data_IF_032387220796
#
_entry.id   IF_032387220796
#
_cell.length_a   1.000
_cell.length_b   1.000
_cell.length_c   1.000
_cell.angle_alpha   90.00
_cell.angle_beta   90.00
_cell.angle_gamma   90.00
#
_symmetry.space_group_name_H-M   'P 1'
#
loop_
_entity.id
_entity.type
_entity.pdbx_description
1 polymer ?
#
# COMPACT_ATOMS: atom_id res chain seq x y z
N UNK A 1 0.24 33.75 24.90
CA UNK A 1 1.25 32.25 25.16
C UNK A 1 1.08 31.66 23.89
N UNK A 2 2.81 32.02 23.69
CA UNK A 2 3.13 30.63 22.49
C UNK A 2 3.21 29.39 23.42
N UNK A 3 2.13 28.53 23.98
CA UNK A 3 1.89 26.96 24.22
C UNK A 3 2.83 26.01 22.81
N UNK A 4 4.12 26.89 23.66
CA UNK A 4 5.05 25.80 22.30
C UNK A 4 4.79 24.44 22.76
N UNK A 5 4.91 23.75 21.63
CA UNK A 5 4.40 22.14 21.28
C UNK A 5 5.27 21.17 21.99
N UNK A 6 4.81 20.20 23.02
CA UNK A 6 5.92 19.23 23.33
C UNK A 6 6.55 18.90 22.79
N UNK A 7 8.36 18.61 23.02
CA UNK A 7 9.07 17.78 22.81
C UNK A 7 8.73 16.28 21.90
N UNK A 8 8.45 16.49 21.30
CA UNK A 8 8.41 14.90 20.41
C UNK A 8 9.41 14.70 19.83
N UNK A 9 9.74 13.04 20.08
CA UNK A 9 10.62 12.31 19.74
C UNK A 9 11.54 12.35 18.19
N UNK A 10 11.87 13.02 17.64
CA UNK A 10 12.59 13.43 16.55
C UNK A 10 13.80 12.39 16.36
N UNK A 11 14.04 11.46 15.18
CA UNK A 11 14.82 10.70 14.78
C UNK A 11 15.48 11.96 14.23
N UNK A 12 17.18 12.35 14.35
CA UNK A 12 18.11 13.22 13.73
C UNK A 12 19.10 12.06 13.19
N UNK A 13 19.35 11.61 11.76
CA UNK A 13 20.18 10.78 11.34
C UNK A 13 21.73 10.78 11.62
N UNK A 14 22.14 12.18 11.60
CA UNK A 14 23.69 12.73 11.88
C UNK A 14 23.58 12.36 13.41
N UNK A 15 22.77 12.53 14.95
CA UNK A 15 23.23 12.44 15.68
C UNK A 15 22.44 10.95 16.48
N UNK A 16 21.69 10.48 15.93
CA UNK A 16 21.15 8.91 16.02
C UNK A 16 21.70 8.06 15.35
N UNK A 17 22.76 8.15 14.47
CA UNK A 17 23.35 7.38 13.79
C UNK A 17 23.81 5.63 14.44
N UNK A 18 24.17 5.88 15.60
CA UNK A 18 25.03 5.13 16.67
C UNK A 18 23.56 4.05 16.88
N UNK A 19 21.89 4.18 16.63
CA UNK A 19 20.79 3.65 16.71
C UNK A 19 20.34 2.84 15.88
N UNK A 20 20.83 3.68 14.55
CA UNK A 20 20.22 2.21 13.49
C UNK A 20 20.87 0.87 13.27
N UNK A 21 20.19 -0.01 13.13
CA UNK A 21 20.31 -1.30 13.41
C UNK A 21 19.93 -1.19 11.40
N UNK A 22 20.77 -2.02 10.85
CA UNK A 22 20.91 -2.54 9.38
C UNK A 22 20.48 -3.95 9.33
N UNK A 23 19.89 -4.93 9.20
CA UNK A 23 19.34 -6.22 9.05
C UNK A 23 19.15 -6.40 7.74
N UNK A 24 19.45 -7.55 7.22
CA UNK A 24 19.49 -7.96 6.02
C UNK A 24 18.06 -9.19 5.55
N UNK A 25 17.41 -8.55 4.74
CA UNK A 25 16.26 -8.86 4.81
C UNK A 25 15.29 -10.00 3.46
N UNK A 26 14.88 -10.73 3.73
CA UNK A 26 14.56 -12.02 2.51
C UNK A 26 12.49 -11.10 2.44
N UNK A 27 12.85 -10.40 1.27
CA UNK A 27 11.42 -10.36 0.93
C UNK A 27 10.76 -11.62 0.24
N UNK A 28 9.44 -12.12 0.89
CA UNK A 28 9.02 -12.64 0.57
C UNK A 28 7.50 -12.13 -0.72
N UNK A 29 7.28 -13.09 -1.74
CA UNK A 29 5.88 -12.76 -2.49
C UNK A 29 6.49 -13.14 -4.02
N UNK A 30 5.42 -12.90 -4.90
CA UNK A 30 4.45 -12.58 -4.73
C UNK A 30 3.71 -13.04 -4.35
N UNK A 31 2.33 -12.32 -3.08
CA UNK A 31 1.28 -13.23 -2.51
C UNK A 31 -0.36 -12.40 -3.60
N UNK A 32 -1.14 -13.13 -3.62
CA UNK A 32 -2.53 -12.98 -4.16
C UNK A 32 -2.87 -12.07 -2.44
N UNK A 33 -3.57 -10.79 -3.08
CA UNK A 33 -4.62 -9.85 -2.30
C UNK A 33 -5.49 -10.96 -1.90
N UNK A 34 -6.27 -10.57 -0.66
CA UNK A 34 -7.20 -11.30 -0.09
C UNK A 34 -8.51 -11.45 -0.60
N UNK A 35 -9.33 -12.39 -1.28
CA UNK A 35 -9.97 -12.82 -2.06
C UNK A 35 -10.49 -13.30 -3.20
N UNK A 36 -9.19 -12.94 -3.92
CA UNK A 36 -8.48 -12.58 -5.10
C UNK A 36 -7.73 -14.07 -5.49
N UNK A 37 -7.02 -14.89 -4.63
CA UNK A 37 -6.26 -16.00 -4.89
C UNK A 37 -6.83 -17.07 -6.28
N UNK A 38 -8.27 -17.54 -6.13
CA UNK A 38 -8.58 -17.84 -7.49
C UNK A 38 -8.36 -17.67 -8.80
N UNK A 39 -7.65 -16.34 -9.00
CA UNK A 39 -7.65 -15.55 -10.23
C UNK A 39 -6.51 -15.25 -10.68
N UNK A 40 -5.11 -15.72 -10.07
CA UNK A 40 -3.75 -15.04 -10.07
C UNK A 40 -2.92 -15.97 -9.92
N UNK A 41 -3.71 -17.58 -9.79
CA UNK A 41 -2.11 -18.72 -9.33
C UNK A 41 -1.29 -18.31 -8.16
N UNK A 42 -1.27 -17.15 -7.61
CA UNK A 42 -0.32 -16.85 -6.36
C UNK A 42 -0.59 -16.88 -5.06
N UNK A 43 0.45 -17.54 -4.45
CA UNK A 43 0.29 -18.18 -2.85
C UNK A 43 -0.57 -16.68 -1.67
N UNK A 44 -1.18 -17.59 -0.91
CA UNK A 44 -2.75 -16.39 -0.51
C UNK A 44 -1.76 -15.78 0.44
N UNK A 45 -1.66 -14.03 0.97
CA UNK A 45 -1.17 -13.32 1.66
C UNK A 45 -1.34 -14.32 3.51
N UNK A 46 0.18 -14.25 3.63
CA UNK A 46 0.10 -15.03 4.94
C UNK A 46 -0.25 -13.98 6.46
N UNK A 47 -0.57 -14.63 7.25
CA UNK A 47 -1.04 -13.80 8.12
C UNK A 47 0.09 -13.68 9.24
N UNK A 48 0.80 -12.77 8.84
CA UNK A 48 1.67 -12.34 10.12
C UNK A 48 2.09 -10.84 10.20
N UNK A 49 2.87 -10.50 11.34
CA UNK A 49 3.50 -8.99 11.69
C UNK A 49 4.98 -9.07 10.66
N UNK A 50 5.20 -7.81 10.00
CA UNK A 50 6.29 -7.02 9.16
C UNK A 50 5.89 -5.86 8.47
N UNK A 51 6.94 -5.58 7.80
CA UNK A 51 6.58 -4.80 6.68
C UNK A 51 6.47 -4.98 5.27
N UNK A 52 5.48 -4.52 4.27
CA UNK A 52 5.15 -5.00 3.40
C UNK A 52 5.09 -4.13 1.70
N UNK A 53 5.66 -4.16 0.90
CA UNK A 53 5.30 -3.62 -0.05
C UNK A 53 4.74 -3.36 -1.22
N UNK A 54 4.03 -2.42 -1.72
CA UNK A 54 3.06 -2.46 -2.96
C UNK A 54 3.76 -1.83 -3.89
N UNK A 55 3.71 -2.71 -5.46
CA UNK A 55 4.33 -2.47 -6.14
C UNK A 55 3.72 -3.16 -7.66
N UNK A 56 4.01 -1.87 -9.03
CA UNK A 56 3.73 -2.29 -9.80
C UNK A 56 4.74 -3.04 -10.63
N UNK A 57 4.52 -4.19 -11.21
CA UNK A 57 5.47 -4.42 -12.95
C UNK A 57 5.68 -3.53 -13.40
N UNK A 58 7.20 -3.46 -13.29
CA UNK A 58 7.42 -2.34 -14.89
C UNK A 58 9.10 -2.74 -15.21
N UNK A 59 8.84 -3.10 -16.24
CA UNK A 59 10.09 -3.75 -17.14
C UNK A 59 10.56 -5.08 -17.11
N UNK A 60 11.75 -5.12 -16.47
CA UNK A 60 11.82 -6.54 -15.94
C UNK A 60 12.07 -6.39 -14.10
N UNK A 61 11.83 -5.60 -13.49
CA UNK A 61 11.52 -5.03 -12.70
C UNK A 61 10.23 -4.91 -11.30
N UNK A 62 10.15 -3.92 -11.12
CA UNK A 62 9.13 -3.36 -10.00
C UNK A 62 9.17 -1.93 -9.07
N UNK A 63 8.26 -0.93 -9.87
CA UNK A 63 8.30 0.36 -9.17
C UNK A 63 7.49 0.08 -7.72
N UNK A 64 8.05 0.92 -6.63
CA UNK A 64 7.68 1.13 -5.72
C UNK A 64 6.16 2.03 -5.11
N UNK A 65 5.57 1.72 -5.06
CA UNK A 65 3.68 2.33 -4.70
C UNK A 65 4.04 2.87 -3.18
N UNK A 66 4.04 2.10 -2.38
CA UNK A 66 4.09 2.67 -0.97
C UNK A 66 4.72 1.16 -0.03
N UNK A 67 4.93 1.32 1.22
CA UNK A 67 5.43 0.33 2.13
C UNK A 67 4.61 0.99 3.50
N UNK A 68 4.38 -0.25 3.91
CA UNK A 68 3.97 0.13 5.23
C UNK A 68 4.58 -1.32 6.49
N UNK A 69 3.69 -0.73 7.62
CA UNK A 69 4.42 -2.02 8.64
C UNK A 69 2.69 -2.36 9.47
N UNK A 70 3.22 -3.41 9.67
CA UNK A 70 1.81 -3.82 10.44
C UNK A 70 1.99 -5.49 11.55
N UNK A 71 0.82 -5.32 12.34
CA UNK A 71 1.00 -7.01 13.37
C UNK A 71 0.25 -7.91 12.82
N UNK A 72 -0.16 -7.54 11.53
CA UNK A 72 -1.15 -8.73 10.92
C UNK A 72 -1.47 -7.98 9.68
N UNK A 73 -0.84 -8.45 8.27
CA UNK A 73 -1.05 -8.40 6.98
C UNK A 73 -2.43 -9.12 6.33
N UNK A 74 -2.96 -9.69 6.97
CA UNK A 74 -4.44 -10.04 6.83
C UNK A 74 -5.03 -8.91 7.53
N UNK A 75 -5.13 -8.35 8.29
CA UNK A 75 -6.40 -7.36 8.82
C UNK A 75 -5.67 -5.95 8.10
N UNK A 76 -4.70 -5.95 7.85
CA UNK A 76 -4.15 -4.57 7.35
C UNK A 76 -4.73 -4.67 5.88
N UNK A 77 -4.58 -5.49 5.12
CA UNK A 77 -5.15 -5.73 4.07
C UNK A 77 -6.40 -5.61 3.77
N UNK A 78 -7.51 -6.34 4.39
CA UNK A 78 -9.01 -6.39 4.68
C UNK A 78 -9.10 -4.98 4.58
N UNK A 79 -8.25 -4.21 5.92
CA UNK A 79 -8.65 -2.67 5.48
C UNK A 79 -8.38 -1.73 4.77
N UNK A 80 -7.22 -2.06 4.36
CA UNK A 80 -6.81 -1.08 2.37
C UNK A 80 -8.07 -1.67 1.61
N UNK A 81 -8.56 -2.51 1.19
CA UNK A 81 -9.68 -3.14 0.59
C UNK A 81 -10.83 -2.19 0.88
N UNK A 82 -11.09 -2.05 2.52
CA UNK A 82 -12.42 -1.15 2.69
C UNK A 82 -12.12 0.03 2.26
N UNK A 83 -10.80 0.77 2.85
CA UNK A 83 -10.48 2.04 2.31
C UNK A 83 -10.55 2.21 0.54
N UNK A 84 -10.20 1.29 -0.20
CA UNK A 84 -10.10 1.27 -1.61
C UNK A 84 -11.65 0.89 -2.13
N UNK A 85 -12.96 0.59 -1.52
CA UNK A 85 -13.66 0.54 -2.17
C UNK A 85 -14.93 1.26 -1.67
N UNK A 86 -14.02 2.35 -0.03
CA UNK A 86 -15.29 3.57 0.17
C UNK A 86 -14.32 4.69 -0.36
N UNK A 87 -13.47 4.28 -1.60
CA UNK A 87 -12.70 5.96 -2.25
C UNK A 87 -12.19 6.30 -1.61
N UNK A 88 -11.94 6.50 -0.16
CA UNK A 88 -10.61 6.94 0.40
C UNK A 88 -9.40 7.37 0.33
N UNK A 89 -8.68 5.91 -0.69
CA UNK A 89 -7.41 6.32 -1.50
C UNK A 89 -7.40 6.47 -3.17
N UNK A 90 -6.52 6.76 -3.33
CA UNK A 90 -6.47 7.50 -4.70
C UNK A 90 -5.65 5.85 -5.29
N UNK A 91 -6.61 5.86 -6.47
CA UNK A 91 -6.79 4.55 -7.68
C UNK A 91 -5.55 5.13 -8.37
N UNK A 92 -4.94 4.50 -9.13
CA UNK A 92 -3.81 4.29 -10.08
C UNK A 92 -4.30 3.40 -11.25
N UNK A 93 -3.87 3.61 -12.14
CA UNK A 93 -4.62 3.09 -13.74
C UNK A 93 -3.18 2.34 -13.29
N UNK A 94 -2.96 1.27 -13.56
CA UNK A 94 -1.75 0.26 -13.52
C UNK A 94 -1.52 -0.01 -14.78
N UNK A 95 -2.35 -0.08 -15.91
CA UNK A 95 -1.49 0.02 -17.49
C UNK A 95 -0.70 0.83 -17.27
N UNK A 96 -0.96 2.14 -17.10
CA UNK A 96 0.21 3.15 -17.35
C UNK A 96 0.93 3.17 -16.25
N UNK A 97 1.20 2.94 -14.94
CA UNK A 97 2.20 2.47 -14.06
C UNK A 97 2.58 1.68 -14.78
N UNK A 98 2.67 0.34 -15.33
CA UNK A 98 3.76 -0.47 -15.62
C UNK A 98 4.81 0.25 -17.08
N UNK A 99 3.85 1.60 -17.45
CA UNK A 99 4.98 2.41 -18.08
C UNK A 99 5.78 3.22 -17.95
N UNK A 100 5.39 3.17 -16.26
CA UNK A 100 6.29 4.32 -15.34
C UNK A 100 5.53 5.49 -15.35
N UNK A 101 4.15 5.75 -15.96
CA UNK A 101 3.42 6.48 -15.99
C UNK A 101 2.59 6.78 -14.96
N UNK A 102 2.32 7.70 -13.72
CA UNK A 102 1.36 7.72 -12.91
C UNK A 102 0.13 8.70 -13.50
N UNK A 103 -0.92 8.09 -13.32
CA UNK A 103 -2.44 8.14 -14.18
C UNK A 103 -3.62 8.09 -12.75
N UNK A 104 -3.82 8.99 -12.18
CA UNK A 104 -5.04 8.75 -11.52
C UNK A 104 -6.11 8.36 -11.90
N UNK A 105 -7.15 7.44 -11.39
CA UNK A 105 -8.64 6.96 -12.23
C UNK A 105 -9.57 7.58 -10.88
N UNK A 106 -8.98 8.10 -9.67
CA UNK A 106 -9.81 8.51 -8.93
C UNK A 106 -8.46 9.00 -7.59
N UNK A 107 -8.81 10.26 -7.18
CA UNK A 107 -8.22 11.24 -5.96
C UNK A 107 -9.10 11.02 -4.71
N UNK A 108 -8.33 10.12 -4.03
CA UNK A 108 -8.34 9.93 -2.72
C UNK A 108 -8.37 11.14 -1.34
N UNK A 109 -8.50 10.52 -0.29
CA UNK A 109 -8.32 11.56 1.07
C UNK A 109 -9.15 12.84 0.91
N UNK A 110 -8.61 14.07 1.08
CA UNK A 110 -9.09 14.96 0.78
C UNK A 110 -10.14 15.38 0.04
N UNK A 111 -9.90 15.31 -1.53
CA UNK A 111 -10.61 15.26 -2.21
C UNK A 111 -11.89 14.45 -2.14
N UNK A 112 -11.79 13.51 -1.73
CA UNK A 112 -12.64 12.19 -1.70
C UNK A 112 -13.56 12.78 -0.77
N UNK A 113 -13.27 13.14 0.63
CA UNK A 113 -14.19 13.48 1.67
C UNK A 113 -15.46 14.71 1.10
N UNK A 114 -14.76 15.59 0.19
CA UNK A 114 -15.89 16.32 -0.72
C UNK A 114 -16.57 16.51 -1.94
N UNK A 115 -15.91 15.08 -2.51
CA UNK A 115 -16.62 14.76 -3.52
C UNK A 115 -17.05 13.34 -4.03
N UNK A 116 -17.88 12.73 -2.13
CA UNK A 116 -18.66 11.41 -2.26
C UNK A 116 -19.22 10.92 -2.93
N UNK A 117 -20.14 12.26 -3.68
CA UNK A 117 -21.40 11.58 -5.19
C UNK A 117 -20.28 11.41 -6.24
N UNK A 118 -19.50 11.96 -6.79
CA UNK A 118 -18.98 11.41 -8.03
C UNK A 118 -18.33 10.08 -7.60
N UNK A 119 -17.33 9.82 -6.59
CA UNK A 119 -17.13 8.68 -6.13
C UNK A 119 -18.42 7.54 -6.61
N UNK A 120 -19.73 8.09 -6.13
CA UNK A 120 -20.48 7.29 -5.78
C UNK A 120 -21.30 6.41 -7.19
N UNK A 121 -21.05 7.70 -8.14
CA UNK A 121 -21.54 7.77 -9.85
C UNK A 121 -20.46 6.83 -10.43
N UNK A 122 -19.24 6.98 -9.99
CA UNK A 122 -18.22 6.46 -11.13
C UNK A 122 -18.00 4.67 -10.42
N UNK A 123 -17.98 4.71 -8.98
CA UNK A 123 -17.42 2.97 -8.01
C UNK A 123 -18.18 2.02 -9.16
N UNK A 124 -18.60 1.99 -9.44
CA UNK A 124 -19.64 0.81 -10.50
C UNK A 124 -18.77 1.20 -11.68
N UNK A 125 -18.53 2.02 -12.72
CA UNK A 125 -17.18 1.84 -13.70
C UNK A 125 -16.40 0.40 -12.98
N UNK A 126 -16.87 -0.56 -13.36
CA UNK A 126 -16.43 -1.54 -12.92
C UNK A 126 -14.39 -1.85 -12.64
N UNK A 127 -13.94 -2.51 -11.68
CA UNK A 127 -12.54 -3.08 -11.33
C UNK A 127 -11.62 -1.87 -10.75
N UNK A 128 -12.22 -0.86 -9.89
CA UNK A 128 -11.57 0.14 -8.69
C UNK A 128 -10.34 -0.53 -8.09
N UNK A 129 -10.92 -1.65 -7.67
CA UNK A 129 -10.41 -2.65 -6.96
C UNK A 129 -9.22 -3.73 -7.74
N UNK A 130 -9.99 -4.49 -8.33
CA UNK A 130 -9.33 -5.57 -9.35
C UNK A 130 -8.24 -5.18 -10.66
N UNK A 131 -7.90 -4.03 -10.73
CA UNK A 131 -6.85 -3.94 -11.67
C UNK A 131 -5.78 -3.46 -10.54
N UNK A 132 -5.93 -2.18 -9.33
CA UNK A 132 -5.05 -1.82 -8.83
C UNK A 132 -4.26 -2.69 -7.58
N UNK A 133 -4.92 -3.75 -7.23
CA UNK A 133 -5.33 -5.19 -6.06
C UNK A 133 -4.22 -6.81 -7.16
N UNK A 134 -5.05 -6.72 -8.27
CA UNK A 134 -4.67 -8.11 -8.77
C UNK A 134 -2.95 -8.06 -8.87
N UNK A 135 -2.14 -7.18 -8.65
CA UNK A 135 -0.77 -7.26 -9.39
C UNK A 135 -0.45 -6.61 -8.18
N UNK A 136 -0.85 -6.25 -7.28
CA UNK A 136 0.65 -5.53 -6.26
C UNK A 136 0.96 -7.15 -5.50
N UNK A 137 1.88 -7.05 -6.24
CA UNK A 137 3.34 -7.90 -5.67
C UNK A 137 3.90 -7.53 -4.33
N UNK A 138 3.28 -8.07 -3.22
CA UNK A 138 4.29 -7.85 -2.05
C UNK A 138 5.20 -8.54 -1.51
N UNK A 139 6.03 -7.91 -1.20
CA UNK A 139 7.33 -8.57 -0.28
C UNK A 139 7.13 -8.64 1.28
N UNK A 140 6.49 -9.90 2.15
CA UNK A 140 6.93 -9.55 3.37
C UNK A 140 8.08 -9.92 4.04
N UNK A 141 8.41 -9.16 4.96
CA UNK A 141 9.43 -9.37 6.22
C UNK A 141 8.57 -9.87 7.47
N UNK A 142 9.84 -11.03 7.82
CA UNK A 142 9.47 -11.78 8.97
C UNK A 142 10.92 -11.08 9.79
N UNK A 143 9.98 -10.82 11.03
CA UNK A 143 10.95 -10.58 12.32
C UNK A 143 11.65 -9.22 12.66
N UNK A 144 10.87 -8.05 12.53
CA UNK A 144 10.78 -6.89 13.12
C UNK A 144 9.81 -6.20 14.18
N UNK A 145 10.00 -6.72 15.38
CA UNK A 145 8.66 -5.71 16.48
C UNK A 145 10.09 -5.84 17.55
#
# INVERSE_FOLDING_TARGET
>A
MNDDLPEFWSFNRSRDESLIRTEDLQWRGPFSWIGFGQNNKLQPTPNVSGVYLFTFEYRDGYILRSVGITNSMKRRFSQHTREYLEGNYTILDVEYAKVGIRKEIWHGWGYAKRHRDEFLKHKNYQYFGKYSINQLKFNDLHNIV
#
